data_IF_008177934047
#
_entry.id   IF_008177934047
#
_cell.length_a   1.000
_cell.length_b   1.000
_cell.length_c   1.000
_cell.angle_alpha   90.00
_cell.angle_beta   90.00
_cell.angle_gamma   90.00
#
_symmetry.space_group_name_H-M   'P 1'
#
loop_
_entity.id
_entity.type
_entity.pdbx_description
1 polymer ?
#
# COMPACT_ATOMS: atom_id res chain seq x y z
N UNK A 1 -9.12 -12.12 -13.54
CA UNK A 1 -7.90 -12.65 -13.40
C UNK A 1 -8.08 -14.34 -14.10
N UNK A 2 -7.24 -15.26 -14.84
CA UNK A 2 -7.52 -16.24 -15.04
C UNK A 2 -6.96 -17.48 -14.31
N UNK A 3 -7.93 -18.03 -13.39
CA UNK A 3 -7.43 -19.21 -12.15
C UNK A 3 -6.52 -20.15 -13.07
N UNK A 4 -6.58 -20.59 -14.38
CA UNK A 4 -5.62 -21.76 -14.53
C UNK A 4 -4.01 -21.19 -14.89
N UNK A 5 -4.37 -19.67 -15.32
CA UNK A 5 -2.63 -19.20 -15.71
C UNK A 5 -2.34 -18.86 -14.11
N UNK A 6 -2.68 -18.65 -13.32
CA UNK A 6 -2.14 -17.98 -11.70
C UNK A 6 -2.04 -20.24 -11.35
N UNK A 7 -2.24 -20.55 -11.63
CA UNK A 7 -2.34 -21.46 -10.36
C UNK A 7 -1.17 -22.45 -11.50
N UNK A 8 -1.02 -22.28 -13.09
CA UNK A 8 0.74 -22.68 -13.55
C UNK A 8 1.52 -21.77 -13.33
N UNK A 9 1.61 -20.49 -13.40
CA UNK A 9 2.44 -19.41 -12.87
C UNK A 9 3.42 -19.54 -11.66
N UNK A 10 2.06 -19.65 -10.69
CA UNK A 10 2.53 -19.80 -9.10
C UNK A 10 2.73 -20.62 -8.55
N UNK A 11 3.03 -21.62 -9.19
CA UNK A 11 2.97 -23.41 -8.67
C UNK A 11 4.37 -22.90 -7.60
N UNK A 12 4.26 -23.73 -6.25
CA UNK A 12 5.37 -23.34 -5.37
C UNK A 12 5.17 -22.42 -4.79
N UNK A 13 4.03 -21.60 -4.76
CA UNK A 13 3.82 -20.19 -3.97
C UNK A 13 3.20 -20.69 -2.55
N UNK A 14 4.06 -20.21 -1.11
CA UNK A 14 3.29 -20.58 -0.37
C UNK A 14 1.97 -20.25 0.18
N UNK A 15 0.89 -19.00 -0.53
CA UNK A 15 -0.50 -18.57 -0.75
C UNK A 15 -1.11 -19.42 -1.96
N UNK A 16 -0.68 -20.14 -2.50
CA UNK A 16 -0.99 -20.82 -3.85
C UNK A 16 -2.87 -21.22 -3.53
N UNK A 17 -3.42 -21.69 -2.45
CA UNK A 17 -4.56 -22.22 -2.23
C UNK A 17 -5.37 -20.86 -2.12
N UNK A 18 -5.05 -20.08 -1.63
CA UNK A 18 -5.79 -18.19 -0.90
C UNK A 18 -5.69 -17.76 -2.50
N UNK A 19 -4.97 -17.91 -3.51
CA UNK A 19 -4.35 -16.94 -4.41
C UNK A 19 -5.91 -17.51 -5.84
N UNK A 20 -6.21 -18.29 -6.32
CA UNK A 20 -7.41 -18.58 -6.82
C UNK A 20 -8.89 -18.05 -6.23
N UNK A 21 -8.70 -18.19 -4.99
CA UNK A 21 -9.97 -18.44 -4.04
C UNK A 21 -10.11 -16.86 -4.41
N UNK A 22 -9.08 -15.69 -3.96
CA UNK A 22 -9.23 -14.33 -4.07
C UNK A 22 -9.41 -14.13 -5.64
N UNK A 23 -9.06 -14.97 -6.94
CA UNK A 23 -9.69 -14.61 -7.90
C UNK A 23 -11.36 -14.88 -8.66
N UNK A 24 -11.47 -15.76 -7.52
CA UNK A 24 -12.60 -16.57 -8.41
C UNK A 24 -13.65 -16.02 -7.65
N UNK A 25 -13.92 -15.70 -6.18
CA UNK A 25 -14.86 -15.63 -4.93
C UNK A 25 -14.30 -14.00 -4.26
N UNK A 26 -13.49 -13.29 -5.01
CA UNK A 26 -13.06 -11.71 -3.67
C UNK A 26 -12.90 -12.16 -2.46
N UNK A 27 -12.75 -11.55 -1.73
CA UNK A 27 -12.19 -11.34 -0.99
C UNK A 27 -13.07 -11.20 0.31
N UNK A 28 -13.15 -12.71 0.97
CA UNK A 28 -14.13 -12.63 2.07
C UNK A 28 -13.66 -12.12 3.47
N UNK A 29 -14.81 -11.54 4.07
CA UNK A 29 -14.38 -10.95 5.22
C UNK A 29 -15.03 -11.49 6.67
N UNK A 30 -14.36 -11.96 7.57
CA UNK A 30 -14.98 -13.10 8.88
C UNK A 30 -15.19 -11.64 9.70
N UNK A 31 -16.18 -11.62 10.32
CA UNK A 31 -16.34 -11.19 11.89
C UNK A 31 -16.17 -12.23 13.14
N UNK A 32 -16.07 -11.56 14.16
CA UNK A 32 -15.91 -12.69 15.69
C UNK A 32 -17.38 -12.45 15.56
N UNK A 33 -18.30 -11.66 14.86
CA UNK A 33 -19.68 -11.69 15.59
C UNK A 33 -20.03 -10.65 15.07
N UNK A 34 -21.33 -10.31 14.32
CA UNK A 34 -22.21 -9.75 13.25
C UNK A 34 -21.96 -8.17 13.93
N UNK A 35 -22.12 -7.19 12.48
CA UNK A 35 -21.80 -5.97 12.81
C UNK A 35 -23.36 -4.87 13.45
N UNK A 36 -23.61 -4.56 14.29
CA UNK A 36 -24.92 -4.25 14.46
C UNK A 36 -25.88 -3.13 13.74
N UNK A 37 -26.72 -3.43 13.51
CA UNK A 37 -27.43 -2.77 12.47
C UNK A 37 -27.71 -1.16 13.06
N UNK A 38 -27.73 -0.40 12.39
CA UNK A 38 -27.08 1.24 12.25
C UNK A 38 -28.85 1.56 12.32
N UNK A 39 -29.35 2.21 12.97
CA UNK A 39 -30.56 3.29 12.65
C UNK A 39 -30.53 4.56 12.17
N UNK A 40 -29.01 5.24 12.62
CA UNK A 40 -28.59 6.16 12.17
C UNK A 40 -27.18 5.99 11.47
N UNK A 41 -26.68 6.37 10.44
CA UNK A 41 -25.04 6.55 10.26
C UNK A 41 -24.45 7.65 10.91
N UNK A 42 -23.80 7.51 11.25
CA UNK A 42 -22.61 8.18 12.09
C UNK A 42 -21.63 10.13 10.97
N UNK A 43 -21.60 10.77 11.41
CA UNK A 43 -21.32 11.82 10.70
C UNK A 43 -19.90 11.34 10.10
N UNK A 44 -19.85 12.01 9.57
CA UNK A 44 -18.20 12.29 9.17
C UNK A 44 -16.75 12.97 9.72
N UNK A 45 -15.79 12.57 9.87
CA UNK A 45 -14.96 13.59 10.76
C UNK A 45 -15.10 15.36 9.93
N UNK A 46 -14.50 16.32 10.93
CA UNK A 46 -14.49 17.56 10.50
C UNK A 46 -13.55 17.83 9.20
N UNK A 47 -12.89 16.86 8.84
CA UNK A 47 -11.69 17.07 7.87
C UNK A 47 -11.94 16.71 6.31
N UNK A 48 -13.29 15.88 6.23
CA UNK A 48 -13.99 15.33 5.37
C UNK A 48 -15.49 16.26 5.01
N UNK A 49 -16.01 17.00 5.85
CA UNK A 49 -17.58 17.26 5.74
C UNK A 49 -16.82 19.18 5.56
N UNK A 50 -15.19 19.73 6.03
CA UNK A 50 -14.78 21.21 5.66
C UNK A 50 -14.11 20.66 4.29
N UNK A 51 -14.46 19.73 3.56
CA UNK A 51 -13.59 19.44 2.32
C UNK A 51 -14.31 18.23 1.33
N UNK A 52 -15.43 18.95 1.19
CA UNK A 52 -16.55 18.30 0.66
C UNK A 52 -16.47 17.82 -0.72
N UNK A 53 -15.45 19.05 -1.24
CA UNK A 53 -15.06 19.01 -2.97
C UNK A 53 -13.87 17.25 -2.91
N UNK A 54 -13.27 17.93 -1.70
CA UNK A 54 -11.52 16.61 -2.24
C UNK A 54 -12.56 15.31 -2.08
N UNK A 55 -13.46 15.26 -1.30
CA UNK A 55 -13.82 13.80 -1.09
C UNK A 55 -14.78 13.58 -2.39
N UNK A 56 -15.80 14.49 -2.68
CA UNK A 56 -15.99 14.04 -3.95
C UNK A 56 -15.67 13.50 -4.78
N UNK A 57 -14.73 14.34 -5.54
CA UNK A 57 -13.98 14.38 -6.63
C UNK A 57 -12.98 12.79 -6.12
N UNK A 58 -12.51 12.81 -4.88
CA UNK A 58 -11.70 11.06 -4.77
C UNK A 58 -13.25 10.05 -5.31
N UNK A 59 -13.83 10.02 -4.38
CA UNK A 59 -15.12 9.32 -4.61
C UNK A 59 -15.59 9.06 -6.05
N UNK A 60 -15.39 10.30 -6.66
CA UNK A 60 -16.35 10.33 -8.49
C UNK A 60 -14.73 9.42 -9.14
N UNK A 61 -13.81 9.59 -8.73
CA UNK A 61 -12.77 8.85 -8.81
C UNK A 61 -12.52 7.39 -8.94
N UNK A 62 -12.91 6.55 -7.93
CA UNK A 62 -12.82 5.75 -7.46
C UNK A 62 -14.40 5.08 -7.80
N UNK A 63 -15.66 5.80 -8.12
CA UNK A 63 -16.34 5.17 -8.71
C UNK A 63 -15.83 4.94 -10.54
N UNK A 64 -15.38 6.22 -11.30
CA UNK A 64 -15.20 6.00 -12.41
C UNK A 64 -14.64 4.82 -12.90
N UNK A 65 -13.53 4.70 -12.05
CA UNK A 65 -12.88 2.86 -12.00
C UNK A 65 -13.53 1.72 -11.10
N UNK A 66 -14.60 1.84 -10.84
CA UNK A 66 -15.77 1.03 -10.48
C UNK A 66 -15.03 0.08 -9.44
N UNK A 67 -14.10 1.21 -8.56
CA UNK A 67 -14.30 0.65 -7.24
C UNK A 67 -15.09 0.81 -5.96
N UNK A 68 -16.00 1.76 -6.64
CA UNK A 68 -17.43 1.67 -5.40
C UNK A 68 -18.19 1.98 -6.07
N UNK A 69 -19.59 1.90 -5.49
CA UNK A 69 -20.68 2.29 -6.01
C UNK A 69 -21.04 3.47 -5.23
N UNK A 70 -22.29 4.13 -5.84
CA UNK A 70 -22.38 5.29 -5.07
C UNK A 70 -24.06 5.06 -5.06
N UNK A 71 -24.83 4.98 -4.21
CA UNK A 71 -26.29 4.90 -4.22
C UNK A 71 -27.16 5.92 -3.83
N UNK A 72 -27.62 6.16 -4.01
CA UNK A 72 -29.02 6.96 -2.89
C UNK A 72 -29.11 6.27 -1.18
N UNK A 73 -29.38 7.19 -0.76
CA UNK A 73 -28.97 6.63 1.34
C UNK A 73 -30.95 5.25 0.94
N UNK A 74 -32.00 6.06 0.13
CA UNK A 74 -32.56 4.96 0.51
C UNK A 74 -32.80 3.72 0.00
N UNK A 75 -31.60 2.88 -0.56
CA UNK A 75 -30.89 1.90 -0.70
C UNK A 75 -31.31 0.92 0.77
N UNK A 76 -30.61 1.74 1.50
CA UNK A 76 -31.01 1.24 2.90
C UNK A 76 -32.14 0.54 3.41
N UNK A 77 -33.58 0.74 2.41
CA UNK A 77 -34.92 -0.23 2.80
C UNK A 77 -35.10 -1.04 2.15
N UNK A 78 -34.14 -1.62 1.34
CA UNK A 78 -34.35 -3.12 0.57
C UNK A 78 -32.78 -3.63 1.29
N UNK A 79 -31.42 -2.97 1.94
CA UNK A 79 -30.83 -3.59 2.52
C UNK A 79 -30.14 -2.88 3.98
N UNK A 80 -30.82 -3.50 4.51
CA UNK A 80 -30.54 -2.93 6.28
C UNK A 80 -29.56 -3.30 6.89
N UNK A 81 -28.45 -4.14 6.05
CA UNK A 81 -27.43 -4.41 6.78
C UNK A 81 -26.34 -3.56 6.46
N UNK A 82 -26.51 -2.73 5.57
CA UNK A 82 -25.67 -2.00 5.26
C UNK A 82 -25.10 -1.17 6.39
N UNK A 83 -23.27 -1.14 6.77
CA UNK A 83 -23.14 -0.27 7.67
C UNK A 83 -22.01 0.67 7.37
N UNK A 84 -22.46 1.70 7.86
CA UNK A 84 -21.37 3.00 7.31
C UNK A 84 -20.72 3.21 8.22
N UNK A 85 -18.67 3.44 8.10
CA UNK A 85 -18.25 3.90 8.90
C UNK A 85 -17.80 5.59 8.30
N UNK A 86 -17.57 6.54 9.14
CA UNK A 86 -16.69 8.11 8.52
C UNK A 86 -16.14 8.11 7.75
N UNK A 87 -16.18 9.18 6.69
CA UNK A 87 -14.84 9.43 6.12
C UNK A 87 -13.99 10.42 6.83
N UNK A 88 -12.97 10.48 6.74
CA UNK A 88 -11.77 11.49 6.72
C UNK A 88 -11.14 12.01 5.29
N UNK A 89 -10.45 13.34 5.21
CA UNK A 89 -9.55 13.64 4.12
C UNK A 89 -8.41 14.42 4.98
N UNK A 90 -7.03 13.73 4.25
CA UNK A 90 -5.90 13.74 4.77
C UNK A 90 -4.83 14.46 4.19
N UNK A 91 -4.06 15.17 4.02
CA UNK A 91 -3.20 15.94 3.32
C UNK A 91 -2.05 15.18 2.55
N UNK A 92 -1.84 15.45 1.02
CA UNK A 92 -1.58 14.54 0.75
C UNK A 92 0.00 15.17 0.50
N UNK A 93 0.68 15.35 0.99
CA UNK A 93 1.90 15.50 0.91
C UNK A 93 1.98 16.49 1.27
N UNK A 94 3.17 17.38 0.04
CA UNK A 94 2.74 19.15 0.09
C UNK A 94 1.96 19.54 -1.03
N UNK A 95 1.00 19.15 -1.41
CA UNK A 95 -0.21 19.53 -2.54
C UNK A 95 -0.89 20.37 -1.57
N UNK A 96 -1.41 21.26 -2.11
CA UNK A 96 -2.77 22.12 -1.66
C UNK A 96 -3.37 21.94 -1.33
N UNK A 97 -3.99 21.71 0.10
CA UNK A 97 -4.90 21.51 0.87
C UNK A 97 -6.53 21.05 0.71
N UNK A 98 -6.77 22.38 -0.03
CA UNK A 98 -7.80 22.71 -0.57
C UNK A 98 -8.37 22.13 -1.48
N UNK A 99 -7.59 21.67 -2.70
CA UNK A 99 -7.60 21.02 -3.88
C UNK A 99 -7.23 19.70 -3.69
N UNK A 100 -6.63 19.28 -2.86
CA UNK A 100 -5.72 17.69 -3.16
C UNK A 100 -6.13 17.25 -1.89
N UNK A 101 -6.59 15.55 -1.43
CA UNK A 101 -6.23 15.05 -0.09
C UNK A 101 -6.78 13.73 -0.16
N UNK A 102 -6.19 13.08 0.44
CA UNK A 102 -6.61 11.85 0.47
C UNK A 102 -7.80 11.47 1.22
N UNK A 103 -8.68 10.43 1.24
CA UNK A 103 -10.31 9.95 1.46
C UNK A 103 -9.45 8.67 2.19
N UNK A 104 -9.88 8.55 3.49
CA UNK A 104 -10.21 7.14 4.36
C UNK A 104 -10.88 7.02 4.87
N UNK A 105 -11.43 5.58 5.00
CA UNK A 105 -12.63 5.31 5.65
C UNK A 105 -12.13 4.93 7.11
N UNK A 106 -12.82 5.54 8.43
CA UNK A 106 -12.60 5.07 9.48
C UNK A 106 -13.39 4.45 10.09
N UNK A 107 -12.88 2.92 9.78
CA UNK A 107 -13.13 1.15 9.76
C UNK A 107 -12.75 0.82 11.52
N UNK A 108 -12.73 1.55 12.29
CA UNK A 108 -11.81 1.88 13.58
C UNK A 108 -13.02 2.49 14.17
N UNK A 109 -14.19 3.48 13.84
CA UNK A 109 -15.25 3.83 14.54
C UNK A 109 -16.32 2.97 14.27
N UNK A 110 -17.20 2.85 15.57
CA UNK A 110 -16.93 3.29 16.88
C UNK A 110 -15.74 2.55 17.36
N UNK A 111 -15.01 3.01 18.53
CA UNK A 111 -14.39 1.79 19.40
C UNK A 111 -15.12 0.64 19.91
N UNK A 112 -14.95 -0.38 19.62
CA UNK A 112 -15.63 -1.85 19.85
C UNK A 112 -16.71 -1.94 19.19
N UNK A 113 -17.04 -1.19 18.42
CA UNK A 113 -18.09 -1.18 17.64
C UNK A 113 -18.25 -1.18 15.94
N UNK A 114 -16.80 -1.24 15.30
CA UNK A 114 -16.37 -0.83 14.03
C UNK A 114 -16.44 -2.49 13.17
N UNK A 115 -15.83 -2.08 12.32
CA UNK A 115 -15.56 -3.28 11.56
C UNK A 115 -14.27 -3.64 11.78
N UNK A 116 -13.04 -3.02 11.78
CA UNK A 116 -11.94 -3.41 11.97
C UNK A 116 -12.21 -3.65 13.65
N UNK A 117 -12.85 -3.66 14.74
CA UNK A 117 -12.95 -4.15 16.06
C UNK A 117 -13.45 -5.68 15.80
N UNK A 118 -14.54 -5.81 14.78
CA UNK A 118 -15.22 -7.06 14.75
C UNK A 118 -14.40 -8.02 13.21
N UNK A 119 -13.61 -7.68 12.98
CA UNK A 119 -12.59 -8.11 11.96
C UNK A 119 -11.98 -9.02 12.71
N UNK A 120 -11.95 -10.28 12.16
CA UNK A 120 -11.44 -12.07 12.70
C UNK A 120 -10.23 -11.82 12.17
N UNK A 121 -8.97 -11.48 12.92
CA UNK A 121 -7.95 -11.75 12.10
C UNK A 121 -6.99 -12.66 11.82
N UNK A 122 -7.43 -13.80 12.21
CA UNK A 122 -6.90 -15.31 12.56
C UNK A 122 -6.81 -15.80 11.10
N UNK A 123 -7.55 -15.64 10.11
CA UNK A 123 -7.32 -15.76 9.00
C UNK A 123 -6.71 -14.95 8.22
N UNK A 124 -6.59 -13.86 8.65
CA UNK A 124 -6.55 -12.91 7.65
C UNK A 124 -4.67 -12.90 7.46
N UNK A 125 -3.67 -13.40 6.13
CA UNK A 125 -2.43 -13.56 6.04
C UNK A 125 -1.26 -12.57 6.34
N UNK A 126 -0.66 -12.94 7.01
CA UNK A 126 0.62 -11.79 7.74
C UNK A 126 1.45 -11.20 6.76
N UNK A 127 0.98 -10.22 6.34
CA UNK A 127 2.41 -9.46 5.60
C UNK A 127 3.63 -9.58 6.09
N UNK A 128 4.62 -10.33 5.54
CA UNK A 128 5.90 -10.58 5.69
C UNK A 128 7.18 -9.77 5.29
N UNK A 129 7.23 -8.93 6.60
CA UNK A 129 8.19 -8.21 6.21
C UNK A 129 10.01 -8.45 6.06
N UNK A 130 10.27 -8.29 4.87
CA UNK A 130 12.18 -8.43 4.97
C UNK A 130 12.29 -7.14 5.26
N UNK A 131 13.60 -6.77 5.89
CA UNK A 131 14.39 -6.03 6.22
C UNK A 131 15.20 -5.53 4.66
N UNK A 132 15.36 -4.07 4.86
CA UNK A 132 16.27 -3.29 3.25
C UNK A 132 17.59 -3.75 3.29
N UNK A 133 18.12 -4.34 4.14
CA UNK A 133 19.31 -4.76 3.92
C UNK A 133 19.49 -6.21 3.06
N UNK A 134 18.61 -6.64 2.51
CA UNK A 134 18.29 -7.37 1.62
C UNK A 134 18.92 -6.87 0.16
N UNK A 135 18.16 -5.93 -0.04
CA UNK A 135 18.78 -4.80 -1.27
C UNK A 135 20.31 -4.45 -1.37
N UNK A 136 20.41 -3.87 0.01
CA UNK A 136 22.00 -4.02 0.38
C UNK A 136 22.86 -5.03 0.07
N UNK A 137 22.66 -6.20 0.35
CA UNK A 137 23.08 -7.72 0.12
C UNK A 137 23.15 -7.84 -1.45
N UNK A 138 22.25 -7.79 -2.06
CA UNK A 138 21.77 -7.75 -3.72
C UNK A 138 22.95 -6.67 -4.42
N UNK A 139 22.70 -5.84 -4.05
CA UNK A 139 23.85 -5.01 -4.23
C UNK A 139 25.17 -5.51 -4.46
N UNK A 140 25.88 -5.48 -3.19
CA UNK A 140 26.92 -5.89 -3.00
C UNK A 140 27.09 -7.47 -3.90
N UNK A 141 26.02 -8.39 -4.23
CA UNK A 141 26.77 -9.54 -4.70
C UNK A 141 26.35 -9.34 -6.38
N UNK A 142 26.03 -8.78 -7.00
CA UNK A 142 25.79 -7.56 -8.61
C UNK A 142 27.06 -7.16 -8.25
N UNK A 143 27.92 -6.51 -7.73
CA UNK A 143 28.97 -5.90 -7.58
C UNK A 143 29.90 -6.79 -7.35
N UNK A 144 30.29 -8.25 -7.19
CA UNK A 144 31.28 -9.25 -6.99
C UNK A 144 30.84 -10.17 -8.32
N UNK A 145 29.99 -10.13 -8.18
CA UNK A 145 29.60 -11.39 -9.61
C UNK A 145 29.78 -9.99 -11.14
N UNK A 146 30.16 -8.63 -11.14
CA UNK A 146 30.35 -7.98 -12.56
C UNK A 146 30.98 -6.78 -11.89
N UNK A 147 32.36 -6.97 -11.59
CA UNK A 147 33.26 -5.84 -11.12
C UNK A 147 33.18 -4.74 -11.93
N UNK A 148 33.28 -4.89 -13.40
CA UNK A 148 33.52 -3.46 -14.08
C UNK A 148 32.15 -2.85 -14.84
N UNK A 149 31.16 -3.28 -14.06
CA UNK A 149 29.73 -2.89 -14.08
C UNK A 149 29.08 -2.45 -13.42
N UNK A 150 28.33 -1.31 -13.76
CA UNK A 150 27.98 -0.15 -12.56
C UNK A 150 26.36 -1.69 -12.49
N UNK A 151 25.43 -1.55 -11.09
CA UNK A 151 25.09 -2.00 -10.49
C UNK A 151 23.81 -0.92 -10.47
N UNK A 152 23.13 -0.97 -10.74
CA UNK A 152 21.58 0.09 -11.21
C UNK A 152 20.10 -0.72 -10.12
N UNK A 153 19.29 0.46 -9.82
CA UNK A 153 18.23 0.36 -8.81
C UNK A 153 17.35 0.66 -9.76
N UNK A 154 15.81 -0.18 -9.39
CA UNK A 154 14.51 0.36 -9.94
C UNK A 154 13.38 0.33 -9.30
N UNK A 155 12.68 0.93 -8.76
CA UNK A 155 11.40 1.23 -8.17
C UNK A 155 10.40 0.98 -8.74
N UNK A 156 9.35 0.54 -8.23
CA UNK A 156 8.22 0.49 -9.16
C UNK A 156 7.17 0.41 -8.08
N UNK A 157 6.09 1.14 -8.32
CA UNK A 157 4.82 0.88 -7.26
C UNK A 157 3.22 -0.10 -8.26
N UNK A 158 2.44 -0.32 -7.42
CA UNK A 158 1.53 -1.21 -8.11
C UNK A 158 0.30 -0.21 -8.33
N UNK A 159 -0.27 0.08 -9.21
CA UNK A 159 -0.96 0.84 -9.51
C UNK A 159 -2.51 0.36 -8.70
N UNK A 160 -3.44 1.08 -7.59
CA UNK A 160 -4.27 1.02 -7.03
C UNK A 160 -4.42 0.09 -6.16
N UNK A 161 -2.87 -0.57 -5.69
CA UNK A 161 -2.43 -1.50 -4.40
C UNK A 161 -4.10 -2.38 -4.37
N UNK A 162 -4.42 -2.09 -2.82
CA UNK A 162 -5.21 -2.50 -2.28
C UNK A 162 -6.67 -3.08 -3.26
N UNK A 163 -6.84 -2.14 -4.25
CA UNK A 163 -8.43 -1.60 -5.06
C UNK A 163 -8.23 -2.88 -5.89
N UNK A 164 -6.65 -3.88 -6.49
CA UNK A 164 -6.81 -4.73 -6.91
C UNK A 164 -7.33 -5.32 -6.36
N UNK A 165 -7.60 -6.12 -4.74
CA UNK A 165 -8.06 -7.08 -4.12
C UNK A 165 -9.72 -6.54 -4.10
N UNK A 166 -10.63 -7.40 -4.99
CA UNK A 166 -11.74 -6.94 -4.60
C UNK A 166 -12.31 -7.66 -3.41
N UNK A 167 -13.28 -6.74 -2.68
CA UNK A 167 -14.33 -7.70 -1.65
C UNK A 167 -15.49 -8.57 -2.09
N UNK A 168 -15.52 -9.72 -1.50
CA UNK A 168 -16.36 -10.64 -2.06
C UNK A 168 -18.13 -9.83 -2.08
N UNK A 169 -18.80 -9.96 -2.96
CA UNK A 169 -20.47 -8.88 -2.58
C UNK A 169 -21.30 -9.12 -1.19
N UNK A 170 -21.22 -10.37 -0.87
CA UNK A 170 -22.11 -10.99 0.25
C UNK A 170 -21.59 -9.71 1.95
N UNK A 171 -20.52 -9.14 1.17
CA UNK A 171 -19.24 -8.32 2.47
C UNK A 171 -18.98 -7.20 2.17
N UNK A 172 -19.14 -6.54 0.99
CA UNK A 172 -19.15 -4.97 0.52
C UNK A 172 -20.37 -4.27 1.58
N UNK A 173 -21.14 -4.52 1.90
CA UNK A 173 -22.13 -3.85 2.94
C UNK A 173 -21.60 -3.57 3.85
N UNK A 174 -20.36 -4.28 4.26
CA UNK A 174 -19.70 -3.62 5.87
C UNK A 174 -18.37 -2.51 5.33
N UNK A 175 -18.30 -2.21 3.84
CA UNK A 175 -17.26 -0.92 4.26
C UNK A 175 -18.44 0.41 2.91
N UNK A 176 -19.30 0.23 4.17
CA UNK A 176 -20.32 1.98 3.33
C UNK A 176 -19.54 3.14 4.45
N UNK A 177 -19.90 4.09 3.72
CA UNK A 177 -19.84 5.55 4.21
C UNK A 177 -20.81 6.04 3.51
N UNK A 178 -21.19 7.24 4.59
CA UNK A 178 -22.64 8.08 4.37
C UNK A 178 -22.02 9.80 3.85
N UNK A 179 -22.32 10.44 3.08
CA UNK A 179 -22.46 11.78 2.95
C UNK A 179 -23.41 12.76 2.77
N UNK A 180 -23.39 13.01 4.13
CA UNK A 180 -25.08 13.62 4.70
C UNK A 180 -25.49 14.80 3.34
N UNK A 181 -24.53 15.45 2.85
CA UNK A 181 -24.51 16.77 2.04
C UNK A 181 -25.53 16.00 0.64
N UNK A 182 -25.24 15.06 0.44
CA UNK A 182 -25.55 14.78 -0.93
C UNK A 182 -26.34 13.57 -0.83
N UNK A 183 -27.42 13.24 0.24
CA UNK A 183 -28.01 11.89 0.86
C UNK A 183 -27.46 10.36 -0.13
N UNK A 184 -26.28 10.60 -0.15
CA UNK A 184 -25.62 9.34 -1.11
C UNK A 184 -24.98 8.00 0.17
N UNK A 185 -25.21 7.31 -0.34
CA UNK A 185 -24.17 5.82 0.28
C UNK A 185 -23.33 5.16 -0.73
N UNK A 186 -22.18 5.47 -0.29
CA UNK A 186 -20.83 5.10 -0.85
C UNK A 186 -20.48 3.46 -0.69
N UNK A 187 -20.23 2.25 -1.29
CA UNK A 187 -19.80 1.15 -0.84
C UNK A 187 -18.67 0.95 -1.61
N UNK A 188 -17.88 0.62 -0.61
CA UNK A 188 -16.17 0.18 -1.23
C UNK A 188 -16.40 -1.38 -1.95
N UNK A 189 -15.95 -1.53 -2.75
CA UNK A 189 -16.35 -2.89 -3.83
C UNK A 189 -14.68 -3.37 -3.46
N UNK A 190 -13.57 -2.84 -2.92
CA UNK A 190 -12.56 -3.44 -2.74
C UNK A 190 -11.75 -3.34 -1.22
N UNK A 191 -10.78 -3.94 -1.09
CA UNK A 191 -9.85 -3.71 0.38
C UNK A 191 -9.73 -2.34 0.46
N UNK A 192 -10.58 -1.88 1.42
CA UNK A 192 -10.59 -0.69 1.99
C UNK A 192 -9.70 -0.31 2.44
N UNK A 193 -8.70 1.07 2.30
CA UNK A 193 -8.05 1.69 3.23
C UNK A 193 -8.55 1.87 4.46
N UNK A 194 -7.73 1.23 5.49
CA UNK A 194 -8.18 1.62 6.89
C UNK A 194 -8.88 -0.14 7.49
N UNK A 195 -9.01 -0.93 6.60
CA UNK A 195 -9.36 -2.51 6.93
C UNK A 195 -8.09 -3.14 7.60
N UNK A 196 -8.39 -3.53 8.56
CA UNK A 196 -7.43 -4.57 9.08
C UNK A 196 -7.03 -5.33 8.82
N UNK A 197 -7.63 -6.16 7.51
CA UNK A 197 -7.56 -7.29 6.65
C UNK A 197 -6.97 -6.81 5.42
N UNK A 198 -6.72 -5.63 4.96
CA UNK A 198 -6.18 -4.91 3.72
C UNK A 198 -4.90 -5.28 3.30
N UNK A 199 -3.74 -5.09 3.88
CA UNK A 199 -2.75 -5.27 3.81
C UNK A 199 -1.99 -6.79 3.82
N UNK A 200 -2.37 -7.23 4.73
CA UNK A 200 -2.57 -8.62 4.73
C UNK A 200 -3.26 -9.70 3.47
N UNK A 201 -4.82 -9.25 3.13
CA UNK A 201 -5.15 -10.04 1.97
C UNK A 201 -4.14 -9.69 0.51
N UNK A 202 -3.77 -8.61 0.60
CA UNK A 202 -2.98 -7.80 -0.80
C UNK A 202 -1.43 -8.23 -0.24
N UNK A 203 -1.19 -8.46 0.56
CA UNK A 203 0.63 -9.63 0.48
C UNK A 203 0.07 -10.67 -0.31
N UNK A 204 -1.00 -11.18 -0.32
CA UNK A 204 -1.26 -12.41 -1.08
C UNK A 204 -0.76 -12.48 -2.42
N UNK A 205 -1.36 -11.14 -3.55
CA UNK A 205 -1.63 -10.87 -4.45
C UNK A 205 0.08 -9.99 -4.29
N UNK A 206 0.83 -9.41 -3.80
CA UNK A 206 2.16 -8.93 -4.25
C UNK A 206 3.15 -9.87 -3.84
N UNK A 207 2.88 -10.83 -3.26
CA UNK A 207 3.73 -11.99 -2.92
C UNK A 207 3.70 -13.01 -4.01
N UNK A 208 2.34 -13.25 -4.72
CA UNK A 208 2.25 -13.81 -5.96
C UNK A 208 3.35 -13.41 -6.97
N UNK A 209 3.40 -11.88 -6.83
CA UNK A 209 3.73 -10.95 -8.28
C UNK A 209 5.24 -11.54 -7.92
N UNK A 210 5.81 -10.89 -6.58
CA UNK A 210 7.19 -11.44 -6.36
C UNK A 210 7.33 -12.79 -6.20
N UNK A 211 7.03 -13.99 -6.02
CA UNK A 211 7.31 -15.32 -6.52
C UNK A 211 7.34 -15.75 -8.08
N UNK A 212 6.10 -14.88 -8.90
CA UNK A 212 6.57 -15.09 -10.49
C UNK A 212 7.46 -14.67 -10.82
N UNK A 213 7.89 -13.57 -10.50
CA UNK A 213 9.25 -12.40 -11.17
C UNK A 213 10.34 -13.02 -10.12
N UNK A 214 10.77 -13.41 -9.39
CA UNK A 214 11.49 -14.25 -8.71
C UNK A 214 11.81 -15.53 -9.03
N UNK A 215 10.84 -16.55 -9.98
CA UNK A 215 10.87 -17.52 -10.17
C UNK A 215 11.12 -17.48 -11.95
N UNK A 216 11.06 -16.43 -12.48
CA UNK A 216 11.17 -16.63 -13.39
C UNK A 216 12.82 -16.37 -14.32
N UNK A 217 12.88 -17.64 -14.53
CA UNK A 217 14.52 -17.67 -15.04
C UNK A 217 14.74 -17.22 -16.50
N UNK A 218 16.22 -16.43 -16.34
CA UNK A 218 16.45 -15.87 -17.98
C UNK A 218 17.83 -15.99 -18.20
N UNK A 219 18.35 -16.64 -19.51
CA UNK A 219 19.83 -17.10 -19.82
C UNK A 219 20.90 -16.68 -18.65
N UNK A 220 21.12 -15.86 -18.33
CA UNK A 220 22.62 -15.57 -17.15
C UNK A 220 21.94 -15.72 -15.86
N UNK A 221 20.45 -15.25 -15.86
CA UNK A 221 20.09 -15.42 -14.30
C UNK A 221 19.18 -16.89 -13.79
N UNK A 222 19.46 -18.20 -14.02
CA UNK A 222 19.20 -19.17 -13.76
C UNK A 222 17.99 -19.59 -12.73
N UNK A 223 18.43 -18.15 -11.47
CA UNK A 223 17.56 -18.55 -10.20
C UNK A 223 16.82 -17.42 -10.39
N UNK A 224 16.15 -16.53 -11.39
CA UNK A 224 15.23 -15.57 -11.41
C UNK A 224 15.78 -14.24 -11.18
N UNK A 225 15.13 -13.34 -11.16
CA UNK A 225 15.22 -11.76 -10.98
C UNK A 225 14.78 -11.27 -9.28
N UNK A 226 15.64 -10.82 -9.21
CA UNK A 226 15.80 -10.35 -7.11
C UNK A 226 14.78 -9.16 -7.46
N UNK A 227 13.66 -9.31 -6.46
CA UNK A 227 12.49 -8.48 -6.42
C UNK A 227 12.64 -8.25 -4.67
N UNK A 228 13.05 -6.67 -3.86
CA UNK A 228 12.29 -6.66 -2.92
C UNK A 228 11.13 -6.16 -2.83
N UNK A 229 10.18 -6.98 -2.33
CA UNK A 229 8.62 -6.30 -2.27
C UNK A 229 8.04 -6.09 -0.68
N UNK A 230 7.36 -4.62 -1.26
CA UNK A 230 6.95 -4.51 0.76
C UNK A 230 5.38 -3.65 0.07
N UNK A 231 4.36 -4.28 0.33
CA UNK A 231 3.14 -4.11 -0.44
C UNK A 231 3.18 -3.90 -1.40
N UNK A 232 2.61 -2.41 -1.81
CA UNK A 232 2.72 -1.77 -3.06
C UNK A 232 4.14 -2.13 -4.14
N UNK A 233 5.07 -1.58 -3.17
CA UNK A 233 6.62 -1.27 -3.46
C UNK A 233 7.23 -2.49 -4.03
N UNK A 234 8.10 -2.27 -5.13
CA UNK A 234 8.83 -3.01 -5.89
C UNK A 234 10.17 -2.50 -6.08
N UNK A 235 11.45 -2.81 -5.81
CA UNK A 235 12.83 -2.37 -5.98
C UNK A 235 13.46 -4.10 -6.59
N UNK A 236 14.03 -3.52 -7.81
CA UNK A 236 14.73 -4.42 -8.71
C UNK A 236 16.30 -4.19 -8.58
N UNK A 237 16.93 -5.04 -8.98
CA UNK A 237 18.57 -4.37 -8.77
C UNK A 237 19.02 -5.35 -9.63
N UNK A 238 20.56 -4.75 -10.82
CA UNK A 238 20.72 -5.75 -11.76
C UNK A 238 21.99 -4.90 -12.23
N UNK A 239 22.66 -6.12 -12.99
CA UNK A 239 24.32 -5.12 -13.10
C UNK A 239 23.62 -4.74 -14.67
N UNK A 240 24.13 -3.34 -15.04
CA UNK A 240 24.27 -2.89 -16.39
C UNK A 240 24.30 -3.78 -17.74
N UNK A 241 24.92 -5.42 -17.32
CA UNK A 241 25.14 -6.07 -18.46
C UNK A 241 24.36 -6.35 -18.97
N UNK A 242 24.33 -6.43 -20.91
CA UNK A 242 23.78 -6.80 -21.45
C UNK A 242 21.95 -6.50 -21.45
N UNK A 243 21.11 -6.97 -21.49
CA UNK A 243 19.61 -6.63 -20.88
C UNK A 243 18.74 -7.32 -19.55
N UNK A 244 20.10 -7.58 -18.26
CA UNK A 244 19.56 -7.66 -17.88
C UNK A 244 18.52 -6.40 -17.01
N UNK A 245 18.63 -5.64 -17.02
CA UNK A 245 17.87 -4.40 -16.31
C UNK A 245 16.63 -4.63 -17.24
N UNK A 246 16.51 -4.68 -18.66
CA UNK A 246 15.36 -4.74 -19.67
C UNK A 246 14.43 -5.99 -19.28
N UNK A 247 15.40 -7.11 -19.03
CA UNK A 247 14.56 -8.61 -18.83
C UNK A 247 14.08 -8.49 -17.28
N UNK A 248 14.35 -8.16 -16.61
CA UNK A 248 13.80 -7.47 -15.28
C UNK A 248 12.43 -7.13 -14.75
N UNK A 249 12.98 -5.63 -15.80
CA UNK A 249 11.72 -4.99 -15.91
C UNK A 249 10.27 -5.37 -16.36
N UNK A 250 10.70 -6.43 -17.50
CA UNK A 250 9.57 -7.07 -18.62
C UNK A 250 9.34 -7.57 -17.26
N UNK A 251 9.91 -8.49 -16.89
CA UNK A 251 9.13 -10.16 -15.89
C UNK A 251 8.57 -8.92 -14.89
N UNK A 252 8.99 -8.23 -14.34
CA UNK A 252 7.95 -7.69 -12.59
C UNK A 252 7.07 -7.17 -13.90
N UNK A 253 6.69 -6.21 -14.75
CA UNK A 253 5.43 -6.12 -15.82
C UNK A 253 4.58 -7.15 -16.11
N UNK A 254 4.89 -7.95 -16.62
CA UNK A 254 4.68 -9.47 -17.27
C UNK A 254 3.96 -10.34 -15.42
N UNK A 255 4.61 -10.27 -13.93
CA UNK A 255 3.93 -10.75 -13.01
C UNK A 255 2.69 -10.06 -12.76
N UNK A 256 3.14 -8.42 -12.80
CA UNK A 256 2.06 -7.67 -12.14
C UNK A 256 0.65 -7.92 -13.19
N UNK A 257 0.90 -7.90 -14.45
CA UNK A 257 -0.22 -7.91 -15.33
C UNK A 257 -0.80 -9.52 -15.05
N UNK A 258 -0.49 -10.69 -15.02
CA UNK A 258 -0.43 -11.89 -14.84
C UNK A 258 -1.37 -12.25 -13.48
N UNK A 259 -1.12 -11.29 -12.61
CA UNK A 259 -1.29 -11.61 -10.91
C UNK A 259 -2.69 -10.91 -11.02
N UNK A 260 -2.76 -9.58 -11.79
CA UNK A 260 -3.68 -8.44 -10.92
C UNK A 260 -4.18 -8.00 -12.37
N UNK A 261 -3.73 -7.69 -13.64
CA UNK A 261 -4.10 -7.59 -15.20
C UNK A 261 -3.25 -6.13 -15.68
N UNK A 262 -3.31 -5.68 -16.60
CA UNK A 262 -2.37 -5.03 -17.51
C UNK A 262 -2.84 -3.53 -16.04
N UNK A 263 -3.88 -2.96 -15.60
CA UNK A 263 -4.62 -2.38 -14.69
C UNK A 263 -3.36 -2.09 -13.97
N UNK A 264 -2.65 -2.73 -13.27
CA UNK A 264 -1.71 -2.53 -12.14
C UNK A 264 -0.44 -2.72 -12.38
N UNK A 265 0.12 -2.13 -13.66
CA UNK A 265 1.01 -1.72 -14.17
C UNK A 265 1.10 -0.45 -14.52
N UNK A 266 1.60 0.21 -13.50
CA UNK A 266 1.80 2.34 -12.91
C UNK A 266 2.85 2.31 -13.73
N UNK A 267 2.76 2.69 -15.00
CA UNK A 267 3.83 2.98 -16.13
C UNK A 267 4.30 4.65 -15.43
N UNK A 268 3.95 5.30 -14.92
CA UNK A 268 3.96 6.79 -14.63
C UNK A 268 5.51 6.44 -13.31
N UNK A 269 4.98 5.92 -12.55
CA UNK A 269 5.93 5.31 -11.07
C UNK A 269 6.66 4.54 -11.26
N UNK A 270 6.94 3.99 -12.64
CA UNK A 270 8.47 2.44 -12.79
C UNK A 270 9.42 4.01 -13.06
N UNK A 271 10.50 3.98 -11.64
CA UNK A 271 11.52 4.94 -12.42
C UNK A 271 12.35 4.58 -13.18
N UNK A 272 13.34 4.90 -14.27
CA UNK A 272 14.73 4.88 -14.54
C UNK A 272 15.26 3.81 -13.61
N UNK A 273 16.07 2.99 -14.48
CA UNK A 273 17.39 2.36 -14.00
C UNK A 273 18.18 3.38 -13.21
N UNK A 274 18.61 3.30 -12.27
CA UNK A 274 19.96 4.37 -11.75
C UNK A 274 21.04 4.00 -10.56
N UNK A 275 22.05 4.02 -10.71
CA UNK A 275 23.03 4.11 -9.46
C UNK A 275 22.47 4.53 -7.98
N UNK A 276 21.66 5.73 -8.33
CA UNK A 276 21.17 6.37 -6.55
C UNK A 276 19.61 6.02 -7.11
N UNK A 277 18.99 5.30 -6.12
CA UNK A 277 17.50 5.00 -5.82
C UNK A 277 17.11 5.20 -4.48
N UNK A 278 15.78 5.54 -4.26
CA UNK A 278 15.35 5.52 -3.04
C UNK A 278 14.44 4.34 -3.05
N UNK A 279 14.77 3.61 -1.79
CA UNK A 279 13.79 2.57 -1.42
C UNK A 279 13.33 2.56 0.13
N UNK A 280 12.41 2.75 0.30
CA UNK A 280 11.32 2.54 1.67
C UNK A 280 11.66 3.70 2.48
N UNK A 281 12.07 4.96 1.52
CA UNK A 281 12.09 6.02 2.19
C UNK A 281 13.63 6.30 2.26
N UNK A 282 14.64 5.58 2.27
CA UNK A 282 16.25 5.79 2.23
C UNK A 282 16.93 5.84 0.79
N UNK A 283 17.83 6.68 0.55
CA UNK A 283 18.84 6.61 -0.68
C UNK A 283 19.87 5.65 -0.49
N UNK A 284 19.91 4.37 -1.42
CA UNK A 284 20.79 3.83 -2.00
C UNK A 284 21.45 4.16 -3.25
N UNK A 285 22.62 4.42 -2.74
CA UNK A 285 23.79 4.93 -3.62
C UNK A 285 24.87 3.56 -4.12
N UNK A 286 24.09 2.71 -5.16
CA UNK A 286 24.95 1.58 -5.40
C UNK A 286 26.46 1.50 -5.82
N UNK A 287 26.91 2.86 -6.55
CA UNK A 287 28.46 3.21 -6.83
C UNK A 287 29.38 3.44 -5.09
N UNK A 288 28.85 4.43 -4.70
CA UNK A 288 29.62 4.76 -3.17
C UNK A 288 29.45 3.40 -2.70
N UNK A 289 28.05 2.88 -2.38
CA UNK A 289 27.73 1.62 -1.05
C UNK A 289 26.96 2.04 -0.02
N UNK A 290 26.52 3.13 -0.18
CA UNK A 290 25.87 3.91 1.11
C UNK A 290 24.85 3.44 0.88
N UNK A 291 23.97 3.79 1.97
CA UNK A 291 22.63 4.22 2.40
C UNK A 291 22.56 5.26 3.22
N UNK A 292 21.96 6.20 2.91
CA UNK A 292 21.65 7.52 3.32
C UNK A 292 20.00 8.45 3.91
N UNK A 293 19.82 8.63 4.67
CA UNK A 293 18.45 9.42 5.05
C UNK A 293 18.30 10.65 3.88
N UNK A 294 17.68 10.66 2.91
CA UNK A 294 16.85 11.65 2.21
C UNK A 294 17.08 13.55 3.50
N UNK A 295 17.96 14.39 2.48
CA UNK A 295 18.28 15.53 3.02
C UNK A 295 17.08 16.76 3.37
N UNK A 296 16.05 16.13 2.62
CA UNK A 296 14.90 17.03 2.86
C UNK A 296 13.77 16.37 4.45
N UNK A 297 14.42 15.30 4.22
CA UNK A 297 13.76 14.31 5.79
C UNK A 297 14.64 14.90 6.69
N UNK A 298 15.96 14.92 6.83
CA UNK A 298 16.75 15.29 7.59
C UNK A 298 16.63 16.97 7.90
N UNK A 299 16.11 17.61 7.13
CA UNK A 299 15.80 19.18 7.61
C UNK A 299 14.37 19.41 7.98
N UNK A 300 13.63 18.37 7.91
CA UNK A 300 12.29 18.46 8.20
C UNK A 300 12.70 17.95 10.25
N UNK A 301 13.53 17.04 9.75
CA UNK A 301 13.26 16.96 11.62
C UNK A 301 14.48 17.37 12.30
N UNK A 302 15.10 18.34 11.97
CA UNK A 302 15.89 19.75 12.35
C UNK A 302 15.22 20.69 12.76
N UNK A 303 13.79 20.97 11.87
CA UNK A 303 12.83 22.20 12.14
C UNK A 303 11.83 21.87 13.03
N UNK A 304 11.46 20.63 13.19
CA UNK A 304 10.66 19.64 14.54
C UNK A 304 11.56 20.12 15.57
N UNK A 305 12.69 19.70 15.53
CA UNK A 305 13.83 19.68 16.16
C UNK A 305 13.86 21.48 17.29
N UNK A 306 13.86 21.77 16.27
CA UNK A 306 14.08 23.53 16.85
C UNK A 306 12.79 23.95 17.31
N UNK A 307 11.68 23.96 16.64
CA UNK A 307 10.29 24.55 17.13
C UNK A 307 10.03 23.44 18.55
N UNK A 308 10.28 22.47 18.82
CA UNK A 308 10.10 21.69 19.96
C UNK A 308 11.11 22.01 21.36
N UNK A 309 11.87 22.91 20.44
CA UNK A 309 13.36 23.04 21.53
C UNK A 309 12.67 24.59 22.26
N UNK A 310 12.23 25.06 21.55
CA UNK A 310 11.68 26.81 21.73
C UNK A 310 10.18 27.13 22.13
N UNK A 311 9.57 25.74 21.97
CA UNK A 311 8.22 25.76 22.73
C UNK A 311 7.90 25.15 24.01
N UNK A 312 6.99 26.59 24.69
CA UNK A 312 6.66 26.04 25.96
C UNK A 312 6.05 24.78 26.18
N UNK A 313 5.26 24.28 24.98
CA UNK A 313 4.21 22.97 25.41
C UNK A 313 4.07 22.61 23.66
N UNK A 314 3.56 21.41 23.76
CA UNK A 314 3.21 21.00 22.38
C UNK A 314 1.51 20.16 22.42
N UNK A 315 0.97 20.62 21.60
CA UNK A 315 0.22 19.46 21.33
C UNK A 315 0.55 17.75 21.15
N UNK A 316 -0.49 16.73 21.46
CA UNK A 316 -0.11 15.48 21.22
C UNK A 316 0.11 15.57 19.56
N UNK A 317 -0.41 15.82 18.67
CA UNK A 317 -0.08 15.84 17.13
C UNK A 317 1.29 15.77 16.48
N UNK A 318 2.01 17.13 17.31
CA UNK A 318 3.46 17.72 17.22
C UNK A 318 4.64 17.25 18.05
N UNK A 319 4.08 16.30 19.04
CA UNK A 319 4.72 15.74 20.02
C UNK A 319 4.58 14.53 19.10
N UNK A 320 3.88 13.71 18.29
CA UNK A 320 3.81 12.31 17.49
C UNK A 320 4.54 12.53 16.50
N UNK A 321 4.16 14.03 15.44
CA UNK A 321 5.26 14.09 14.81
C UNK A 321 6.57 13.65 15.01
N UNK A 322 7.05 14.29 15.56
CA UNK A 322 8.63 14.61 16.44
C UNK A 322 9.02 13.63 16.37
N UNK A 323 8.45 12.53 17.04
CA UNK A 323 8.93 11.35 17.28
C UNK A 323 8.74 10.41 16.28
N UNK A 324 8.10 10.60 15.53
CA UNK A 324 8.02 9.77 14.23
C UNK A 324 9.38 9.92 13.26
N UNK A 325 9.17 11.40 13.49
CA UNK A 325 10.70 11.70 12.27
C UNK A 325 11.70 11.85 12.51
N UNK A 326 12.15 11.55 14.25
CA UNK A 326 13.25 11.06 15.05
C UNK A 326 13.61 9.73 14.90
N UNK A 327 12.48 8.72 14.80
CA UNK A 327 12.54 7.20 14.30
C UNK A 327 13.59 7.09 13.71
N UNK A 328 12.51 8.06 12.67
CA UNK A 328 12.86 7.36 11.30
C UNK A 328 14.61 7.91 10.68
N UNK A 329 14.66 8.70 11.34
CA UNK A 329 16.09 9.34 11.25
C UNK A 329 17.13 8.68 11.92
N UNK A 330 16.92 8.39 12.74
CA UNK A 330 17.39 7.06 13.43
C UNK A 330 17.69 6.08 12.80
N UNK A 331 16.99 5.14 12.15
CA UNK A 331 17.31 4.47 11.05
C UNK A 331 18.44 4.86 10.47
N UNK A 332 19.20 5.97 10.36
CA UNK A 332 20.61 5.71 9.65
C UNK A 332 21.88 6.28 10.61
N UNK A 333 21.50 7.16 11.39
CA UNK A 333 22.03 7.46 13.42
C UNK A 333 21.76 6.48 13.88
N UNK A 334 22.77 5.35 14.07
CA UNK A 334 22.54 4.63 15.13
C UNK A 334 22.56 5.00 16.56
N UNK A 335 23.62 5.93 16.59
CA UNK A 335 23.90 7.04 18.54
C UNK A 335 22.23 7.78 18.57
N UNK A 336 21.49 7.76 17.09
CA UNK A 336 20.16 8.76 17.89
C UNK A 336 19.33 7.32 18.21
N UNK A 337 19.02 6.28 17.88
CA UNK A 337 18.08 5.16 18.69
C UNK A 337 17.93 5.38 20.33
N UNK A 338 19.07 6.05 21.28
CA UNK A 338 19.07 5.51 22.38
C UNK A 338 18.09 6.91 23.18
N UNK A 339 18.04 7.73 21.99
CA UNK A 339 17.41 9.23 22.61
C UNK A 339 15.63 8.77 21.66
N UNK A 340 15.05 8.23 21.16
CA UNK A 340 13.70 8.00 20.78
C UNK A 340 13.05 7.01 20.87
#
# INVERSE_FOLDING_TARGET
>A
MVRAVLAQQCCGYDHLDTLPQIASEDVRVRLRRPLPRQTRFPRNHPSASERLPVLRANIRKEQDLFHCLVLDADIVEIWPEIFASPFGVFNKGDDDPHTSGRVIHDLSYPEDGSVNAYTDSSDVPKATFEHCSSVAREILRCKLENPDHDVLAMAGDVASAYRNAYTHSAYVHMFAGFITEDNAIIIDMSAAFGWTGSAGTYSVLGGAVAFNHGSTGSGPRPRGFYNYHWVDGHINVASSTGTQCEDAERSLRFALTTVMGPSAVNDRKFTAWSTQQKVLGLIFDTTAGTVAMPTKKVVKARSLIAHSFHSQALSRSEFRSLLGSLRHVATCVRPAQAFV
#
